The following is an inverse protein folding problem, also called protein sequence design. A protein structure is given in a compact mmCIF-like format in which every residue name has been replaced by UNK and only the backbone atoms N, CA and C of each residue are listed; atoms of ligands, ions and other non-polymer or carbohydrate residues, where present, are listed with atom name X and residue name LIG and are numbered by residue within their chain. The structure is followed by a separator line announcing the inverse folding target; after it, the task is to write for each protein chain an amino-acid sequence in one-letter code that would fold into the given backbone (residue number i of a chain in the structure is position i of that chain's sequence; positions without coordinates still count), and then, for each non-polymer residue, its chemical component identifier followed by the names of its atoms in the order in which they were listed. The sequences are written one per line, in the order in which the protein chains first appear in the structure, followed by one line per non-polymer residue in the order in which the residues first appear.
data_IF_737690878384
#
_entry.id   IF_737690878384
#
_cell.length_a   1.000
_cell.length_b   1.000
_cell.length_c   1.000
_cell.angle_alpha   90.00
_cell.angle_beta   90.00
_cell.angle_gamma   90.00
#
_symmetry.space_group_name_H-M   'P 1'
#
loop_
_entity.id
_entity.type
_entity.pdbx_description
1 polymer ?
#
# COMPACT_ATOMS: atom_id res chain seq x y z
N UNK A 1 1.22 38.34 5.44
CA UNK A 1 1.99 37.18 5.73
C UNK A 1 2.51 36.48 4.29
N UNK A 2 3.70 36.15 4.83
CA UNK A 2 4.15 35.54 3.46
C UNK A 2 3.39 34.10 3.15
N UNK A 3 2.78 34.15 2.60
CA UNK A 3 2.03 33.48 1.73
C UNK A 3 3.23 31.77 1.71
N UNK A 4 2.56 31.19 2.63
CA UNK A 4 3.18 29.53 2.72
C UNK A 4 3.03 28.83 1.34
N UNK A 5 3.98 28.62 0.76
CA UNK A 5 3.90 28.05 -0.89
C UNK A 5 4.02 26.19 -0.55
N UNK A 6 2.46 26.37 -0.45
CA UNK A 6 1.87 25.14 -0.48
C UNK A 6 1.99 23.53 -1.54
N UNK A 7 3.26 23.76 -1.88
CA UNK A 7 3.72 23.51 -3.07
C UNK A 7 5.07 22.02 -2.54
N UNK A 8 4.72 21.38 -1.73
CA UNK A 8 5.64 20.23 -1.41
C UNK A 8 5.14 19.19 -1.33
N UNK A 9 3.68 18.72 -1.12
CA UNK A 9 2.77 17.31 -0.86
C UNK A 9 1.82 17.61 -1.48
N UNK A 10 1.74 17.52 -2.53
CA UNK A 10 0.30 17.32 -3.12
C UNK A 10 0.24 15.76 -3.77
N UNK A 11 0.93 15.68 -3.81
CA UNK A 11 0.39 13.25 -3.66
C UNK A 11 0.14 12.76 -2.16
N UNK A 12 0.07 13.84 -1.23
CA UNK A 12 -0.11 12.85 0.04
C UNK A 12 -1.64 13.61 -0.05
N UNK A 13 -2.53 12.54 0.72
CA UNK A 13 -3.88 13.10 0.93
C UNK A 13 -3.55 14.17 2.51
N UNK A 14 -4.33 14.88 2.84
CA UNK A 14 -4.81 15.65 4.07
C UNK A 14 -4.47 14.80 5.12
N UNK A 15 -5.09 13.72 5.52
CA UNK A 15 -4.69 13.46 7.00
C UNK A 15 -2.86 12.56 6.86
N UNK A 16 -2.79 12.66 6.13
CA UNK A 16 -0.84 12.50 6.47
C UNK A 16 0.08 13.43 5.41
N UNK A 17 -0.40 14.26 5.52
CA UNK A 17 0.54 15.37 4.82
C UNK A 17 2.04 15.82 6.11
N UNK A 18 1.37 15.89 7.54
CA UNK A 18 2.06 15.99 8.68
C UNK A 18 3.49 15.05 8.42
N UNK A 19 2.81 13.53 8.14
CA UNK A 19 3.75 12.48 8.31
C UNK A 19 4.76 12.22 7.07
N UNK A 20 4.60 12.45 5.99
CA UNK A 20 4.73 12.28 4.62
C UNK A 20 5.50 13.47 3.80
N UNK A 21 7.04 13.01 3.25
CA UNK A 21 7.09 13.98 2.02
C UNK A 21 6.32 13.21 0.84
N UNK A 22 6.22 13.99 -0.51
CA UNK A 22 5.78 13.17 -1.42
C UNK A 22 6.34 12.07 -1.85
N UNK A 23 7.83 11.96 -2.26
CA UNK A 23 8.93 11.34 -2.34
C UNK A 23 8.28 9.62 -1.62
N UNK A 24 8.43 10.03 -0.52
CA UNK A 24 7.82 8.80 1.02
C UNK A 24 6.45 8.53 0.54
N UNK A 25 5.82 9.26 0.52
CA UNK A 25 4.20 9.08 -0.25
C UNK A 25 4.27 7.72 -1.54
N UNK A 26 5.02 8.28 -2.50
CA UNK A 26 5.46 7.52 -3.64
C UNK A 26 5.44 5.85 -3.16
N UNK A 27 6.63 6.09 -2.38
CA UNK A 27 7.44 4.51 -2.13
C UNK A 27 6.01 4.06 -1.20
N UNK A 28 5.88 4.32 -0.28
CA UNK A 28 4.61 3.76 0.57
C UNK A 28 3.63 3.53 -0.47
N UNK A 29 3.14 4.16 -1.03
CA UNK A 29 1.52 3.61 -1.72
C UNK A 29 2.25 2.18 -3.06
N UNK A 30 3.30 1.83 -3.59
CA UNK A 30 3.49 0.94 -4.32
C UNK A 30 3.74 -0.01 -3.11
N UNK A 31 4.69 -0.01 -2.26
CA UNK A 31 4.84 -0.75 -0.64
C UNK A 31 3.45 -1.65 -0.95
N UNK A 32 2.32 -0.56 -0.06
CA UNK A 32 1.31 -1.04 0.37
C UNK A 32 0.11 -1.50 -0.71
N UNK A 33 0.33 -1.27 -1.89
CA UNK A 33 -0.54 -2.11 -2.90
C UNK A 33 -0.28 -3.21 -3.38
N UNK A 34 1.14 -3.21 -3.52
CA UNK A 34 1.72 -4.58 -4.22
C UNK A 34 2.05 -6.08 -2.83
N UNK A 35 1.84 -5.40 -1.37
CA UNK A 35 1.57 -6.09 -0.64
C UNK A 35 0.11 -6.63 -0.30
N UNK A 36 -0.65 -5.76 -0.54
CA UNK A 36 -2.52 -6.33 -0.70
C UNK A 36 -2.41 -6.98 -1.81
N UNK A 37 -1.30 -6.79 -3.45
CA UNK A 37 -2.27 -7.51 -4.75
C UNK A 37 -1.55 -8.90 -4.15
N UNK A 38 0.05 -9.24 -3.38
CA UNK A 38 0.40 -10.27 -2.83
C UNK A 38 -0.44 -10.77 -2.24
N UNK A 39 -0.80 -10.51 -0.97
CA UNK A 39 -1.84 -11.36 -0.19
C UNK A 39 -2.52 -11.93 -0.75
N UNK A 40 -3.65 -11.59 -1.47
CA UNK A 40 -5.22 -11.44 -2.60
C UNK A 40 -4.49 -13.07 -3.11
N UNK A 41 -3.36 -12.55 -3.73
CA UNK A 41 -2.75 -13.70 -4.58
C UNK A 41 -2.72 -14.91 -3.86
N UNK A 42 -1.70 -15.02 -2.46
CA UNK A 42 -1.42 -16.16 -2.00
C UNK A 42 -2.51 -16.64 -1.35
N UNK A 43 -3.65 -15.99 -0.72
CA UNK A 43 -4.57 -16.61 -0.39
C UNK A 43 -5.59 -17.57 -1.16
N UNK A 44 -5.34 -17.02 -2.53
CA UNK A 44 -5.87 -17.22 -3.62
C UNK A 44 -5.71 -18.74 -4.07
N UNK A 45 -4.32 -18.70 -3.91
CA UNK A 45 -3.63 -19.91 -4.67
C UNK A 45 -3.38 -21.20 -3.03
N UNK A 46 -3.62 -20.42 -1.83
CA UNK A 46 -3.33 -21.79 -1.06
C UNK A 46 -4.34 -22.05 -0.34
N UNK A 47 -5.41 -21.29 -0.97
CA UNK A 47 -7.16 -21.75 -0.82
C UNK A 47 -7.06 -23.41 -2.41
N UNK A 48 -6.93 -22.76 -3.31
CA UNK A 48 -7.03 -23.35 -4.56
C UNK A 48 -5.80 -25.09 -4.09
N UNK A 49 -5.05 -24.68 -3.69
CA UNK A 49 -3.99 -26.15 -3.25
C UNK A 49 -4.44 -26.67 -2.29
N UNK A 50 -4.94 -26.29 -1.29
CA UNK A 50 -5.91 -26.75 -0.16
C UNK A 50 -7.07 -27.41 -0.49
N UNK A 51 -8.01 -27.41 -1.56
CA UNK A 51 -8.96 -27.59 -2.15
C UNK A 51 -8.31 -28.64 -2.77
N UNK A 52 -7.60 -28.71 -4.04
CA UNK A 52 -6.83 -29.78 -4.75
C UNK A 52 -6.03 -31.17 -3.44
N UNK A 53 -5.78 -30.60 -2.56
CA UNK A 53 -4.64 -31.47 -2.15
C UNK A 53 -4.32 -31.46 -0.57
N UNK A 54 -5.47 -31.21 0.62
CA UNK A 54 -5.39 -30.51 1.52
C UNK A 54 -4.13 -31.30 2.30
N UNK A 55 -3.45 -30.46 3.23
CA UNK A 55 -2.11 -29.97 3.68
C UNK A 55 -2.29 -31.16 5.26
N UNK A 56 -3.67 -29.89 5.90
CA UNK A 56 -3.71 -30.41 7.08
C UNK A 56 -5.06 -31.20 7.43
N UNK A 57 -4.82 -32.38 6.71
CA UNK A 57 -5.64 -33.74 6.91
C UNK A 57 -5.45 -35.20 7.93
#
# INVERSE_FOLDING_TARGET
MPENVDFANDLVPAPWKRLFANEDWLIHRIVVQSTYAMVVIVLLAHALVWFWKPWLQ
#
